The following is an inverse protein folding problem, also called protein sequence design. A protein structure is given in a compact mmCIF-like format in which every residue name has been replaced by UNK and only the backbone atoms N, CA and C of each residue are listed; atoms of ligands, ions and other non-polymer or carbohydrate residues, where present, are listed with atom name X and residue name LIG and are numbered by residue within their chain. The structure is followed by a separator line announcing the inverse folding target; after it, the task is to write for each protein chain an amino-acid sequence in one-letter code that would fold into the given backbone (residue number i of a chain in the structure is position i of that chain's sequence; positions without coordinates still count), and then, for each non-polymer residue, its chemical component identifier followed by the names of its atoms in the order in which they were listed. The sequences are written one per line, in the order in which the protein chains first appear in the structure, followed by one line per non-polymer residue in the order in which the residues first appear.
data_IF_724291974610
#
_entry.id   IF_724291974610
#
_cell.length_a   1.000
_cell.length_b   1.000
_cell.length_c   1.000
_cell.angle_alpha   90.00
_cell.angle_beta   90.00
_cell.angle_gamma   90.00
#
_symmetry.space_group_name_H-M   'P 1'
#
loop_
_entity.id
_entity.type
_entity.pdbx_description
1 polymer ?
#
# COMPACT_ATOMS: atom_id res chain seq x y z
N UNK A 1 8.70 -12.87 1.16
CA UNK A 1 8.45 -14.48 1.19
C UNK A 1 8.38 -14.98 -0.20
N UNK A 2 9.21 -16.31 -0.07
CA UNK A 2 8.84 -16.50 -1.52
C UNK A 2 7.39 -17.74 -1.76
N UNK A 3 7.55 -18.26 -0.79
CA UNK A 3 5.49 -18.59 -1.03
C UNK A 3 4.64 -17.87 -1.54
N UNK A 4 4.47 -16.33 -1.51
CA UNK A 4 2.95 -15.75 -1.78
C UNK A 4 1.78 -16.08 -1.28
N UNK A 5 2.01 -17.31 0.03
CA UNK A 5 1.06 -17.37 0.66
C UNK A 5 1.56 -16.89 2.10
N UNK A 6 0.57 -16.43 3.00
CA UNK A 6 0.31 -16.19 4.73
C UNK A 6 0.82 -17.93 4.98
N UNK A 7 1.90 -17.73 6.17
CA UNK A 7 2.34 -18.87 6.90
C UNK A 7 2.04 -18.54 8.45
N UNK A 8 0.75 -19.12 8.63
CA UNK A 8 0.44 -19.41 10.37
C UNK A 8 1.51 -19.89 11.09
N UNK A 9 1.59 -18.85 11.77
CA UNK A 9 2.60 -19.16 13.40
C UNK A 9 1.45 -19.89 14.33
N UNK A 10 1.60 -21.03 14.67
CA UNK A 10 0.72 -21.48 15.90
C UNK A 10 1.55 -21.80 16.76
N UNK A 11 0.66 -21.50 18.07
CA UNK A 11 1.38 -22.47 19.07
C UNK A 11 -0.01 -22.74 19.84
N UNK A 12 0.24 -24.23 20.23
CA UNK A 12 -0.42 -24.76 21.43
C UNK A 12 0.33 -24.95 22.60
N UNK A 13 -1.11 -25.04 23.79
CA UNK A 13 -0.83 -25.14 24.97
C UNK A 13 0.11 -26.62 25.49
N UNK A 14 0.71 -26.53 26.07
CA UNK A 14 1.87 -27.58 26.63
C UNK A 14 2.77 -28.41 25.43
N UNK A 15 3.10 -27.63 23.87
CA UNK A 15 3.99 -28.09 23.43
C UNK A 15 5.21 -27.07 23.64
N UNK A 16 6.71 -27.66 23.44
CA UNK A 16 7.90 -26.17 23.53
C UNK A 16 7.50 -25.86 21.97
N UNK A 17 7.76 -24.62 22.74
CA UNK A 17 7.29 -23.61 21.15
C UNK A 17 8.81 -23.10 20.60
N UNK A 18 9.90 -23.53 21.14
CA UNK A 18 11.56 -23.01 20.86
C UNK A 18 11.64 -22.86 19.36
N UNK A 19 11.20 -24.15 18.85
CA UNK A 19 11.79 -23.90 17.26
C UNK A 19 10.58 -23.05 16.56
N UNK A 20 9.53 -23.18 17.00
CA UNK A 20 8.31 -22.43 16.08
C UNK A 20 9.10 -20.60 16.18
N UNK A 21 9.07 -20.33 17.38
CA UNK A 21 10.00 -19.05 17.58
C UNK A 21 10.98 -18.55 16.78
N UNK A 22 12.26 -20.01 16.78
CA UNK A 22 13.29 -19.60 16.17
C UNK A 22 13.05 -19.23 14.45
N UNK A 23 12.02 -20.30 13.88
CA UNK A 23 11.95 -19.88 12.81
C UNK A 23 11.22 -19.04 12.63
N UNK A 24 10.43 -17.71 13.19
CA UNK A 24 9.23 -16.65 13.04
C UNK A 24 10.44 -15.74 12.95
N UNK A 25 11.47 -15.74 14.10
CA UNK A 25 12.62 -14.56 14.40
C UNK A 25 13.60 -15.09 13.16
N UNK A 26 14.34 -15.89 12.56
CA UNK A 26 14.48 -16.04 11.43
C UNK A 26 14.00 -15.07 10.01
N UNK A 27 12.77 -15.88 10.36
CA UNK A 27 12.08 -15.21 8.73
C UNK A 27 11.62 -13.88 8.98
N UNK A 28 11.39 -13.40 10.52
CA UNK A 28 11.11 -11.54 10.28
C UNK A 28 12.60 -10.98 10.15
N UNK A 29 13.99 -11.11 10.63
CA UNK A 29 15.30 -10.96 10.51
C UNK A 29 15.43 -10.85 8.89
N UNK A 30 15.24 -12.29 8.42
CA UNK A 30 15.45 -12.25 7.01
C UNK A 30 14.42 -11.31 5.75
N UNK A 31 13.12 -11.20 6.34
CA UNK A 31 12.27 -10.29 5.19
C UNK A 31 11.98 -9.60 5.62
N UNK A 32 11.85 -8.81 6.90
CA UNK A 32 10.90 -7.88 7.56
C UNK A 32 11.77 -6.72 7.88
N UNK A 33 12.89 -7.07 8.25
CA UNK A 33 13.92 -6.01 8.79
C UNK A 33 14.06 -5.51 7.13
N UNK A 34 14.35 -5.96 6.25
CA UNK A 34 15.04 -5.93 4.86
C UNK A 34 14.21 -5.22 4.39
N UNK A 35 12.92 -5.97 4.36
CA UNK A 35 12.12 -4.45 3.49
C UNK A 35 11.43 -3.54 4.47
N UNK A 36 11.89 -3.48 5.69
CA UNK A 36 11.86 -2.34 6.17
C UNK A 36 12.69 -0.91 5.95
N UNK A 37 14.02 -1.24 5.71
CA UNK A 37 15.09 -0.83 5.77
C UNK A 37 14.98 -0.32 3.93
N UNK A 38 14.42 -1.24 2.86
CA UNK A 38 14.92 -0.95 1.47
C UNK A 38 12.97 0.18 1.16
N UNK A 39 12.36 0.22 2.35
CA UNK A 39 11.44 1.07 1.88
C UNK A 39 11.28 1.94 3.30
N UNK A 40 12.42 2.63 3.53
CA UNK A 40 12.78 3.85 4.59
C UNK A 40 12.47 5.35 3.91
N UNK A 41 12.50 5.31 2.56
CA UNK A 41 12.14 6.92 1.97
C UNK A 41 10.99 7.02 1.45
N UNK A 42 10.25 7.98 1.14
CA UNK A 42 8.81 7.90 0.46
C UNK A 42 8.98 7.75 -0.85
N UNK A 43 10.33 8.14 -1.50
CA UNK A 43 9.85 6.77 -3.32
C UNK A 43 9.85 5.90 -3.39
N UNK A 44 10.88 4.90 -2.08
CA UNK A 44 10.84 3.13 -2.29
C UNK A 44 9.23 3.25 -1.64
N UNK A 45 8.98 3.55 -0.60
CA UNK A 45 7.50 3.13 -0.82
C UNK A 45 6.51 3.30 -1.84
N UNK A 46 6.61 4.69 -2.44
CA UNK A 46 5.71 5.35 -3.44
C UNK A 46 5.89 3.64 -4.78
N UNK A 47 7.08 3.58 -4.99
CA UNK A 47 7.00 2.17 -6.14
C UNK A 47 6.87 1.32 -5.26
N UNK A 48 7.02 1.04 -3.79
CA UNK A 48 6.23 -0.71 -3.25
C UNK A 48 4.97 -0.45 -3.45
N UNK A 49 3.98 0.90 -3.49
CA UNK A 49 2.38 0.60 -3.41
C UNK A 49 2.16 0.52 -4.32
N UNK A 50 3.32 0.93 -5.91
CA UNK A 50 2.82 1.19 -7.25
C UNK A 50 3.24 -0.44 -7.72
N UNK A 51 4.15 -0.98 -7.22
CA UNK A 51 4.56 -2.85 -7.95
C UNK A 51 3.26 -3.44 -7.37
N UNK A 52 2.51 -4.65 -8.03
CA UNK A 52 1.91 -5.49 -8.10
C UNK A 52 2.54 -6.50 -7.02
N UNK A 53 3.64 -6.75 -6.44
CA UNK A 53 3.96 -7.84 -5.54
C UNK A 53 4.09 -7.06 -4.09
N UNK A 54 3.52 -5.74 -4.33
CA UNK A 54 3.46 -5.57 -2.59
C UNK A 54 2.19 -4.77 -2.65
N UNK A 55 2.27 -3.77 -3.32
CA UNK A 55 0.65 -2.98 -3.00
C UNK A 55 -0.65 -3.71 -3.64
N UNK A 56 -1.43 -3.68 -2.97
CA UNK A 56 -2.98 -3.69 -3.39
C UNK A 56 -3.43 -2.76 -4.21
N UNK A 57 -3.58 -2.63 -5.11
CA UNK A 57 -4.33 -1.09 -6.02
C UNK A 57 -5.86 -0.80 -4.72
N UNK A 58 -6.38 -1.36 -4.64
CA UNK A 58 -8.00 -1.25 -4.25
C UNK A 58 -7.13 -0.95 -2.73
N UNK A 59 -6.20 -1.36 -1.86
CA UNK A 59 -5.79 -0.35 -0.81
C UNK A 59 -4.90 1.09 -0.65
N UNK A 60 -4.95 1.16 -2.00
CA UNK A 60 -3.67 2.78 -2.25
C UNK A 60 -3.93 3.40 -3.01
N UNK A 61 -5.16 2.96 -3.44
CA UNK A 61 -6.11 4.36 -4.56
C UNK A 61 -6.03 5.54 -3.79
N UNK A 62 -6.30 5.76 -2.08
CA UNK A 62 -6.19 6.91 -1.43
C UNK A 62 -4.98 7.50 -1.22
N UNK A 63 -3.87 6.23 -0.87
CA UNK A 63 -2.02 6.57 -0.10
C UNK A 63 -1.39 7.10 -1.58
N UNK A 64 -1.56 6.48 -2.47
CA UNK A 64 -0.66 6.65 -3.97
C UNK A 64 -0.44 8.64 -4.55
N UNK A 65 -1.62 8.69 -4.27
CA UNK A 65 -1.43 10.30 -4.83
C UNK A 65 -1.34 11.39 -3.69
N UNK A 66 -1.38 10.44 -2.85
CA UNK A 66 -0.61 11.74 -1.59
C UNK A 66 0.79 11.36 -1.68
N UNK A 67 0.88 10.09 -2.10
CA UNK A 67 2.53 9.79 -2.54
C UNK A 67 3.37 11.16 -2.66
N UNK A 68 2.62 10.71 -4.57
CA UNK A 68 2.87 11.90 -5.62
C UNK A 68 2.80 13.07 -5.10
N UNK A 69 2.12 13.42 -4.61
CA UNK A 69 1.87 14.62 -4.48
C UNK A 69 3.30 15.58 -3.31
N UNK A 70 3.20 14.63 -2.38
CA UNK A 70 4.52 14.72 -1.37
C UNK A 70 5.75 14.86 -1.88
N UNK A 71 5.77 14.22 -3.03
CA UNK A 71 7.05 13.94 -3.89
C UNK A 71 7.36 15.23 -4.90
N UNK A 72 6.46 15.97 -4.55
CA UNK A 72 6.15 17.10 -5.64
C UNK A 72 5.51 16.47 -7.23
N UNK A 73 5.43 15.62 -7.17
CA UNK A 73 4.99 14.89 -8.62
C UNK A 73 3.13 15.26 -8.43
N UNK A 74 3.18 16.31 -9.06
CA UNK A 74 1.63 17.28 -8.85
C UNK A 74 1.03 16.38 -10.14
N UNK A 75 1.65 16.34 -11.42
CA UNK A 75 0.81 16.18 -12.90
C UNK A 75 0.75 14.44 -12.53
N UNK A 76 1.51 13.29 -11.86
CA UNK A 76 1.18 12.14 -11.64
C UNK A 76 -0.12 11.33 -10.78
N UNK A 77 0.23 12.97 -9.84
CA UNK A 77 -0.95 12.74 -8.86
C UNK A 77 -2.34 13.28 -9.46
N UNK A 78 -2.64 14.03 -10.34
CA UNK A 78 -3.88 14.20 -10.88
C UNK A 78 -4.20 13.40 -12.09
N UNK A 79 -3.12 12.91 -12.65
CA UNK A 79 -3.40 11.83 -13.83
C UNK A 79 -3.59 10.76 -12.94
N UNK A 80 -3.62 10.34 -12.07
CA UNK A 80 -3.71 9.05 -11.09
C UNK A 80 -5.38 9.62 -10.72
N UNK A 81 -5.85 10.38 -10.07
CA UNK A 81 -6.77 10.39 -9.53
C UNK A 81 -8.07 10.71 -10.87
N UNK A 82 -7.71 11.01 -11.65
CA UNK A 82 -8.14 11.04 -13.53
C UNK A 82 -8.58 9.87 -12.99
N UNK A 83 -7.83 8.96 -13.42
CA UNK A 83 -7.85 7.13 -14.18
C UNK A 83 -8.86 6.40 -13.08
N UNK A 84 -8.35 6.98 -11.62
CA UNK A 84 -9.35 6.07 -10.68
C UNK A 84 -11.09 6.87 -10.48
N UNK A 85 -11.17 7.47 -10.94
CA UNK A 85 -12.39 8.41 -11.02
C UNK A 85 -12.81 7.95 -12.27
N UNK A 86 -12.36 7.52 -13.73
CA UNK A 86 -12.53 7.25 -14.63
C UNK A 86 -12.97 5.66 -14.30
N UNK A 87 -12.04 4.82 -13.84
CA UNK A 87 -12.67 3.06 -12.87
C UNK A 87 -13.63 3.29 -12.66
N UNK A 88 -13.87 3.99 -11.50
CA UNK A 88 -14.96 4.04 -10.63
C UNK A 88 -16.69 4.31 -11.41
N UNK A 89 -16.62 5.23 -12.35
CA UNK A 89 -17.51 5.33 -13.22
C UNK A 89 -18.65 5.80 -12.80
N UNK A 90 -19.58 5.41 -13.34
CA UNK A 90 -21.19 5.47 -12.15
C UNK A 90 -21.55 4.86 -11.33
N UNK A 91 -20.44 3.64 -10.69
CA UNK A 91 -20.66 3.49 -8.93
C UNK A 91 -21.95 4.20 -8.24
N UNK A 92 -22.83 4.18 -7.52
CA UNK A 92 -23.39 4.44 -6.48
C UNK A 92 -22.93 3.96 -5.43
N UNK A 93 -22.21 3.25 -4.95
CA UNK A 93 -22.18 2.61 -3.91
C UNK A 93 -21.36 3.80 -2.38
N UNK A 94 -21.82 3.37 -1.37
CA UNK A 94 -21.05 4.21 -0.46
C UNK A 94 -19.55 4.58 -0.44
N UNK A 95 -18.75 3.49 -0.93
CA UNK A 95 -17.33 3.84 -1.24
C UNK A 95 -16.95 4.21 -2.12
N UNK A 96 -17.47 3.90 -3.31
CA UNK A 96 -17.40 5.05 -4.57
C UNK A 96 -18.05 6.27 -4.65
N UNK A 97 -18.95 6.67 -3.65
CA UNK A 97 -19.01 8.34 -3.34
C UNK A 97 -18.21 8.71 -2.48
N UNK A 98 -17.85 7.95 -1.28
CA UNK A 98 -16.54 8.67 -0.74
C UNK A 98 -15.04 8.90 -1.73
N UNK A 99 -14.72 7.59 -2.46
CA UNK A 99 -13.40 8.09 -2.73
C UNK A 99 -13.99 9.27 -4.19
N UNK A 100 -15.05 9.31 -5.11
CA UNK A 100 -15.30 10.60 -5.76
C UNK A 100 -15.12 11.60 -4.85
N UNK A 101 -15.53 12.05 -3.67
CA UNK A 101 -15.58 13.13 -2.97
C UNK A 101 -14.27 13.49 -2.81
N UNK A 102 -13.43 12.07 -2.28
CA UNK A 102 -11.79 12.55 -1.69
C UNK A 102 -11.33 12.96 -3.04
N UNK A 103 -11.23 12.55 -4.46
CA UNK A 103 -10.92 12.85 -5.51
C UNK A 103 -10.84 13.91 -6.14
N UNK A 104 -12.18 14.24 -5.93
CA UNK A 104 -12.34 15.65 -5.98
C UNK A 104 -12.02 16.66 -5.25
N UNK A 105 -11.88 16.69 -4.12
CA UNK A 105 -11.57 17.50 -3.38
C UNK A 105 -9.84 17.89 -3.39
N UNK A 106 -9.19 16.76 -3.53
CA UNK A 106 -8.24 16.78 -3.98
C UNK A 106 -7.62 17.48 -4.71
N UNK A 107 -8.02 17.18 -6.27
CA UNK A 107 -7.98 18.15 -7.49
C UNK A 107 -7.77 19.41 -7.71
N UNK A 108 -8.66 19.87 -6.86
CA UNK A 108 -9.55 21.21 -6.22
C UNK A 108 -8.46 21.48 -5.18
N UNK A 109 -7.53 21.32 -4.54
CA UNK A 109 -6.12 21.56 -4.12
C UNK A 109 -4.86 21.39 -4.60
N UNK A 110 -5.06 21.05 -5.75
CA UNK A 110 -3.49 20.34 -6.07
C UNK A 110 -3.57 22.65 -6.80
N UNK A 111 -1.67 22.30 -6.35
CA UNK A 111 -1.10 23.56 -6.59
C UNK A 111 -1.21 23.63 -8.08
N UNK A 112 -1.77 24.73 -8.57
CA UNK A 112 -1.61 25.13 -10.86
C UNK A 112 0.10 25.40 -10.91
N UNK A 113 0.11 24.31 -11.43
CA UNK A 113 1.25 23.74 -11.94
C UNK A 113 2.00 24.63 -13.29
#
# INVERSE_FOLDING_TARGET
MPQKSYTPWLFAENTDRTTTVKEMVAAIAKYSKLFMETNATLDAICEAMSSSRYGILDYNIYRLPVAYFLLGEASLTEEFLHNQLKEIGDREDVSAQDYKKFATSFLEKLPNV
#
